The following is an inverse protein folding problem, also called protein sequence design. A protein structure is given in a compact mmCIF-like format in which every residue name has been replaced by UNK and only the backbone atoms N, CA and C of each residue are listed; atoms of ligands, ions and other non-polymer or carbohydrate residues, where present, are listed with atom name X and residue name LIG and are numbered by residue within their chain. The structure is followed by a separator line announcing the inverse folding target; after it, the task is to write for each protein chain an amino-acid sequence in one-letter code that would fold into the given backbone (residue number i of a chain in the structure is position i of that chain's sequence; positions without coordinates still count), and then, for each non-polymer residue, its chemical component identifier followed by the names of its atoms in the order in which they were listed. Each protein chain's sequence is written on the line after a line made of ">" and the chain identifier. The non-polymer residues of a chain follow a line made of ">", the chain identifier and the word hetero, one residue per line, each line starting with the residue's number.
data_IF_090267507112
#
_entry.id   IF_090267507112
#
_cell.length_a   1.000
_cell.length_b   1.000
_cell.length_c   1.000
_cell.angle_alpha   90.00
_cell.angle_beta   90.00
_cell.angle_gamma   90.00
#
_symmetry.space_group_name_H-M   'P 1'
#
loop_
_entity.id
_entity.type
_entity.pdbx_description
1 polymer ?
#
# COMPACT_ATOMS: atom_id res chain seq x y z
N UNK A 1 7.20 -3.43 28.76
CA UNK A 1 6.54 -4.97 29.16
C UNK A 1 8.26 -6.11 28.58
N UNK A 2 8.64 -6.39 29.55
CA UNK A 2 9.96 -7.42 29.07
C UNK A 2 9.21 -8.71 28.16
N UNK A 3 8.27 -9.21 28.05
CA UNK A 3 7.62 -9.82 26.89
C UNK A 3 7.62 -9.16 25.42
N UNK A 4 6.91 -8.14 25.51
CA UNK A 4 6.75 -7.30 24.35
C UNK A 4 8.41 -7.04 23.89
N UNK A 5 9.64 -6.66 24.37
CA UNK A 5 10.82 -6.60 24.42
C UNK A 5 10.93 -8.49 23.66
N UNK A 6 10.87 -9.36 24.27
CA UNK A 6 11.12 -10.77 23.66
C UNK A 6 10.48 -10.98 22.67
N UNK A 7 8.93 -10.55 22.27
CA UNK A 7 8.27 -10.96 20.59
C UNK A 7 9.40 -9.83 19.75
N UNK A 8 9.53 -8.76 20.22
CA UNK A 8 10.40 -7.37 18.96
C UNK A 8 11.70 -8.05 18.88
N UNK A 9 12.61 -8.97 19.81
CA UNK A 9 13.46 -9.68 19.51
C UNK A 9 13.38 -10.76 18.82
N UNK A 10 12.57 -11.54 18.70
CA UNK A 10 12.28 -12.62 17.77
C UNK A 10 11.74 -11.96 16.30
N UNK A 11 11.37 -10.77 16.50
CA UNK A 11 10.74 -10.52 14.95
C UNK A 11 11.70 -9.29 14.31
N UNK A 12 12.60 -8.85 14.94
CA UNK A 12 14.02 -8.25 14.37
C UNK A 12 14.93 -9.06 13.60
N UNK A 13 15.30 -10.46 13.71
CA UNK A 13 15.90 -11.85 13.43
C UNK A 13 15.43 -11.49 11.92
N UNK A 14 14.58 -11.46 11.30
CA UNK A 14 14.16 -11.84 10.12
C UNK A 14 13.50 -10.57 8.99
N UNK A 15 14.07 -9.52 10.19
CA UNK A 15 13.72 -7.76 9.47
C UNK A 15 14.10 -7.96 8.01
N UNK A 16 15.35 -7.98 7.81
CA UNK A 16 16.20 -8.07 6.22
C UNK A 16 15.70 -8.79 5.37
N UNK A 17 15.44 -10.01 5.44
CA UNK A 17 14.62 -11.10 4.39
C UNK A 17 13.45 -10.57 4.38
N UNK A 18 12.53 -9.93 5.04
CA UNK A 18 11.32 -9.65 5.24
C UNK A 18 11.23 -8.33 4.43
N UNK A 19 12.14 -7.26 4.17
CA UNK A 19 12.65 -6.33 3.52
C UNK A 19 12.69 -6.38 2.00
N UNK A 20 13.25 -7.43 1.98
CA UNK A 20 13.70 -7.70 0.92
C UNK A 20 12.61 -8.35 -0.09
N UNK A 21 11.54 -8.86 0.53
CA UNK A 21 10.29 -9.51 -0.36
C UNK A 21 9.94 -8.46 -0.27
N UNK A 22 9.30 -7.63 0.93
CA UNK A 22 8.64 -6.02 0.78
C UNK A 22 8.92 -5.38 -0.16
N UNK A 23 9.73 -5.10 -0.12
CA UNK A 23 10.44 -3.73 -1.46
C UNK A 23 10.27 -4.37 -2.86
N UNK A 24 10.14 -5.81 -3.11
CA UNK A 24 10.33 -6.52 -4.43
C UNK A 24 8.54 -6.46 -4.93
N UNK A 25 8.23 -7.39 -3.99
CA UNK A 25 6.43 -7.12 -3.95
C UNK A 25 6.00 -5.81 -4.11
N UNK A 26 6.15 -4.70 -3.37
CA UNK A 26 5.76 -3.20 -3.48
C UNK A 26 6.04 -2.75 -4.82
N UNK A 27 7.48 -3.11 -5.56
CA UNK A 27 7.68 -2.47 -6.50
C UNK A 27 6.34 -3.11 -7.77
N UNK A 28 7.05 -4.65 -7.84
CA UNK A 28 5.88 -4.74 -8.69
C UNK A 28 3.98 -5.04 -8.84
N UNK A 29 3.82 -4.68 -7.48
CA UNK A 29 2.69 -3.78 -7.20
C UNK A 29 1.90 -2.65 -7.69
N UNK A 30 3.30 -1.68 -7.91
CA UNK A 30 3.09 -0.49 -8.03
C UNK A 30 3.21 -0.36 -9.38
N UNK A 31 4.07 -1.09 -10.18
CA UNK A 31 3.83 -1.24 -11.55
C UNK A 31 2.91 -1.56 -11.84
N UNK A 32 2.19 -2.55 -11.62
CA UNK A 32 0.67 -3.49 -11.97
C UNK A 32 -0.01 -2.55 -12.04
N UNK A 33 -0.23 -1.21 -10.87
CA UNK A 33 -1.30 -0.64 -10.42
C UNK A 33 -0.77 0.30 -11.70
N UNK A 34 0.06 1.02 -11.67
CA UNK A 34 0.10 2.36 -12.75
C UNK A 34 -0.09 2.23 -14.51
N UNK A 35 -0.33 0.61 -14.49
CA UNK A 35 -0.44 0.06 -15.97
C UNK A 35 -2.35 -0.21 -15.97
N UNK A 36 -2.27 -0.76 -14.83
CA UNK A 36 -4.17 -0.79 -14.58
C UNK A 36 -5.07 -0.20 -14.75
N UNK A 37 -6.02 -0.21 -15.95
CA UNK A 37 -6.77 0.85 -16.15
C UNK A 37 -8.23 1.46 -15.58
N UNK A 38 -8.17 1.05 -14.03
CA UNK A 38 -8.97 1.04 -13.13
C UNK A 38 -8.29 2.44 -12.27
N UNK A 39 -6.89 2.16 -12.11
CA UNK A 39 -6.76 3.03 -11.54
C UNK A 39 -6.13 4.74 -12.15
N UNK A 40 -6.57 5.39 -11.70
CA UNK A 40 -5.94 7.13 -11.86
C UNK A 40 -4.39 7.64 -11.50
N UNK A 41 -4.06 7.22 -10.83
CA UNK A 41 -2.51 7.71 -10.10
C UNK A 41 -1.93 6.55 -9.47
N UNK A 42 -0.56 6.80 -9.11
CA UNK A 42 -0.09 6.02 -8.47
C UNK A 42 0.92 6.45 -7.62
N UNK A 43 1.43 6.45 -6.55
CA UNK A 43 2.21 7.04 -5.54
C UNK A 43 3.70 6.62 -5.04
N UNK A 44 4.63 5.83 -5.90
CA UNK A 44 5.33 5.16 -4.85
C UNK A 44 6.77 5.46 -5.28
N UNK A 45 7.55 5.78 -4.58
CA UNK A 45 9.05 6.53 -4.51
C UNK A 45 9.70 5.23 -5.07
N UNK A 46 9.63 4.05 -5.59
CA UNK A 46 10.56 3.52 -6.04
C UNK A 46 10.09 3.10 -7.85
N UNK A 47 8.82 3.58 -8.25
CA UNK A 47 8.85 3.78 -9.94
C UNK A 47 9.52 5.39 -10.32
N UNK A 48 10.27 5.12 -11.27
CA UNK A 48 11.54 5.59 -12.40
C UNK A 48 10.55 7.41 -12.42
N UNK A 49 9.24 7.29 -12.63
CA UNK A 49 8.39 8.46 -12.84
C UNK A 49 8.36 9.54 -11.76
N UNK A 50 8.64 9.18 -10.93
CA UNK A 50 8.38 9.50 -9.18
C UNK A 50 9.70 10.38 -9.36
N UNK A 51 9.34 11.94 -8.52
CA UNK A 51 10.19 12.63 -8.00
C UNK A 51 11.50 12.57 -7.17
N UNK A 52 10.99 11.51 -6.25
CA UNK A 52 11.93 10.70 -5.86
C UNK A 52 12.75 9.96 -5.84
N UNK A 53 12.44 9.57 -7.41
CA UNK A 53 13.04 8.29 -7.65
C UNK A 53 14.79 7.86 -7.63
N UNK A 54 15.20 9.58 -7.65
CA UNK A 54 16.81 9.97 -7.80
C UNK A 54 17.41 9.20 -6.03
N UNK A 55 16.64 9.61 -5.55
CA UNK A 55 16.80 9.58 -4.10
C UNK A 55 17.10 8.13 -3.33
N UNK A 56 16.02 7.73 -3.80
CA UNK A 56 15.55 6.13 -3.69
C UNK A 56 16.82 5.44 -4.31
N UNK A 57 17.42 5.54 -5.22
CA UNK A 57 18.51 5.33 -5.96
C UNK A 57 19.97 5.16 -4.97
N UNK A 58 19.73 7.03 -4.73
CA UNK A 58 21.07 7.30 -4.28
C UNK A 58 21.15 6.85 -2.40
N UNK A 59 20.41 6.49 -1.72
CA UNK A 59 20.03 6.50 -0.08
C UNK A 59 19.52 4.93 0.23
N UNK A 60 19.23 4.03 -0.79
CA UNK A 60 18.25 3.16 -0.74
C UNK A 60 18.59 1.74 -1.67
N UNK A 61 19.85 2.36 -2.26
CA UNK A 61 20.09 1.51 -3.68
C UNK A 61 19.12 0.93 -4.23
N UNK A 62 17.48 1.62 -4.58
CA UNK A 62 16.98 1.17 -5.60
C UNK A 62 15.72 0.84 -5.10
N UNK A 63 15.95 0.26 -3.75
CA UNK A 63 14.87 -0.29 -2.72
C UNK A 63 13.95 0.56 -2.00
N UNK A 64 13.02 1.16 -2.35
CA UNK A 64 11.78 1.51 -1.61
C UNK A 64 11.33 1.48 -0.38
N UNK A 65 10.43 1.87 -0.11
CA UNK A 65 9.22 1.22 1.26
C UNK A 65 8.11 -0.08 0.53
N UNK A 66 7.62 -0.60 1.88
CA UNK A 66 6.43 -1.59 1.23
C UNK A 66 5.31 -0.81 0.78
N UNK A 67 5.53 0.24 1.24
CA UNK A 67 4.22 1.35 0.92
C UNK A 67 3.51 2.11 0.24
N UNK A 68 2.84 2.30 -0.28
CA UNK A 68 2.41 3.20 -1.50
C UNK A 68 0.99 2.93 -1.47
N UNK A 69 0.54 4.48 -2.15
CA UNK A 69 -0.89 5.39 -2.66
C UNK A 69 -0.95 4.82 -3.92
N UNK A 70 -2.51 4.80 -3.57
CA UNK A 70 -3.19 5.23 -5.49
C UNK A 70 -4.58 4.94 -5.45
N UNK A 71 -4.85 6.19 -6.33
CA UNK A 71 -6.42 6.19 -7.00
C UNK A 71 -7.47 5.58 -7.52
N UNK A 72 -8.00 4.95 -6.97
CA UNK A 72 -9.38 4.20 -7.38
C UNK A 72 -10.80 4.53 -8.37
N UNK A 73 -10.67 4.74 -9.58
CA UNK A 73 -11.54 5.23 -10.50
C UNK A 73 -13.21 4.88 -9.52
N UNK A 74 -13.53 6.05 -9.90
CA UNK A 74 -14.84 6.08 -9.15
C UNK A 74 -15.14 6.62 -7.40
N UNK A 75 -13.69 7.35 -7.18
CA UNK A 75 -13.97 8.09 -6.28
C UNK A 75 -14.06 7.05 -5.21
N UNK A 76 -15.04 7.75 -3.64
CA UNK A 76 -15.00 7.73 -2.52
C UNK A 76 -15.79 5.66 -2.96
N UNK A 77 -16.48 5.89 -3.29
CA UNK A 77 -17.24 4.70 -3.47
C UNK A 77 -17.01 3.65 -3.97
N UNK A 78 -15.69 3.74 -5.57
CA UNK A 78 -15.18 3.42 -6.18
C UNK A 78 -13.97 2.22 -5.01
N UNK A 79 -13.21 3.38 -4.06
CA UNK A 79 -12.22 3.18 -2.80
C UNK A 79 -12.85 2.09 -2.39
N UNK A 80 -14.25 2.41 -1.88
CA UNK A 80 -15.33 1.95 -0.68
C UNK A 80 -15.36 0.49 -1.21
N UNK A 81 -15.21 0.53 -2.66
CA UNK A 81 -16.21 -1.33 -3.19
C UNK A 81 -14.61 -2.02 -3.51
N UNK A 82 -13.98 -1.31 -3.84
CA UNK A 82 -12.13 -2.14 -4.11
C UNK A 82 -12.04 -2.59 -2.72
N UNK A 83 -11.98 -1.99 -1.35
CA UNK A 83 -11.46 -2.51 -0.43
C UNK A 83 -12.43 -3.54 0.39
N UNK A 84 -13.58 -3.40 0.45
CA UNK A 84 -14.85 -4.72 0.36
C UNK A 84 -14.70 -5.94 -0.72
N UNK A 85 -13.88 -5.68 -1.23
CA UNK A 85 -14.09 -6.68 -2.83
C UNK A 85 -12.46 -7.75 -2.46
N UNK A 86 -11.67 -6.90 -1.71
CA UNK A 86 -10.19 -8.04 -1.03
C UNK A 86 -10.38 -8.92 -0.24
N UNK A 87 -9.96 -10.38 -0.80
CA UNK A 87 -9.91 -11.48 -0.36
C UNK A 87 -8.41 -11.77 0.44
N UNK A 88 -7.20 -11.19 0.05
CA UNK A 88 -6.16 -11.39 0.46
C UNK A 88 -5.64 -10.03 1.68
N UNK A 89 -5.04 -9.79 1.04
CA UNK A 89 -5.30 -8.57 1.76
C UNK A 89 -6.06 -7.66 2.54
N UNK A 90 -6.10 -7.64 3.95
CA UNK A 90 -6.44 -7.63 5.22
C UNK A 90 -6.93 -5.77 5.33
N UNK A 91 -8.35 -5.17 5.08
CA UNK A 91 -8.73 -4.20 5.56
C UNK A 91 -8.01 -3.77 7.20
N UNK A 92 -6.93 -3.21 7.38
CA UNK A 92 -6.33 -2.81 8.64
C UNK A 92 -5.51 -1.82 8.38
N UNK A 93 -5.49 -0.84 9.36
CA UNK A 93 -4.97 0.47 9.81
C UNK A 93 -3.27 0.08 9.60
N UNK A 94 -2.97 -0.73 10.25
CA UNK A 94 -1.36 -0.93 10.95
C UNK A 94 -0.72 -1.06 9.41
N UNK A 95 0.72 -1.02 9.43
CA UNK A 95 2.16 -1.01 8.35
C UNK A 95 3.08 -1.70 8.88
N UNK A 96 3.45 -2.40 8.28
CA UNK A 96 4.70 -3.13 8.01
C UNK A 96 4.31 -4.93 8.57
N UNK A 97 3.49 -5.15 8.66
CA UNK A 97 3.12 -6.46 8.94
C UNK A 97 3.77 -7.23 7.51
N UNK A 98 3.80 -8.43 8.30
CA UNK A 98 4.07 -9.61 7.20
C UNK A 98 2.98 -9.93 6.53
N UNK A 99 1.95 -9.55 6.36
CA UNK A 99 0.44 -9.70 5.53
C UNK A 99 0.38 -8.33 5.11
N UNK A 100 -0.15 -8.58 3.72
CA UNK A 100 -0.48 -7.41 2.99
C UNK A 100 -1.94 -6.63 3.88
N UNK A 101 -1.95 -5.34 3.42
CA UNK A 101 -2.83 -4.74 4.69
C UNK A 101 -3.30 -3.64 3.61
N UNK A 102 -4.74 -3.25 3.58
CA UNK A 102 -5.04 -2.27 2.63
C UNK A 102 -6.16 -1.16 3.64
N UNK A 103 -6.48 0.36 3.18
CA UNK A 103 -6.68 1.35 4.06
C UNK A 103 -6.92 2.23 2.81
N UNK A 104 -8.31 2.02 3.05
CA UNK A 104 -9.05 3.62 2.13
C UNK A 104 -8.96 4.54 3.17
N UNK A 105 -8.41 6.07 3.33
CA UNK A 105 -8.41 6.65 4.28
C UNK A 105 -9.84 7.49 4.61
N UNK A 106 -10.42 7.83 3.08
CA UNK A 106 -11.23 8.52 3.49
C UNK A 106 -12.83 8.08 4.09
N UNK A 107 -12.60 6.95 3.82
CA UNK A 107 -13.65 5.76 4.76
C UNK A 107 -13.72 5.22 5.84
N UNK A 108 -12.04 5.55 6.55
CA UNK A 108 -12.09 4.96 8.07
C UNK A 108 -11.07 6.05 8.69
N UNK A 109 -9.88 5.95 8.82
CA UNK A 109 -9.01 6.63 9.53
C UNK A 109 -9.25 8.34 9.63
N UNK A 110 -9.80 8.84 8.40
CA UNK A 110 -10.36 10.26 8.00
C UNK A 110 -11.34 10.92 8.00
N UNK A 111 -12.43 9.47 8.29
CA UNK A 111 -14.23 10.18 8.19
C UNK A 111 -14.58 10.99 8.63
N UNK A 112 -14.19 11.86 9.68
CA UNK A 112 -14.53 13.21 10.82
C UNK A 112 -13.60 13.90 10.02
N UNK A 113 -12.61 14.29 9.06
CA UNK A 113 -12.32 15.19 8.37
C UNK A 113 -13.75 15.42 7.54
N UNK A 114 -13.90 17.03 7.46
CA UNK A 114 -14.55 17.80 5.82
C UNK A 114 -13.76 17.71 4.61
N UNK A 115 -14.47 17.39 3.54
CA UNK A 115 -13.29 17.68 2.22
C UNK A 115 -12.55 18.12 2.16
N UNK A 116 -12.47 19.57 2.44
CA UNK A 116 -11.57 20.46 2.36
C UNK A 116 -10.77 20.20 3.60
N UNK A 117 -10.57 19.58 4.50
CA UNK A 117 -9.48 19.35 5.53
C UNK A 117 -8.75 17.95 5.06
N UNK A 118 -9.59 16.78 4.38
CA UNK A 118 -9.32 15.74 3.56
C UNK A 118 -8.28 16.40 2.28
N UNK A 119 -8.43 17.46 1.84
CA UNK A 119 -7.64 17.47 0.61
C UNK A 119 -6.25 18.49 0.98
N UNK A 120 -6.53 19.17 1.95
CA UNK A 120 -5.06 19.71 2.79
C UNK A 120 -4.22 18.85 3.39
N UNK A 121 -4.66 17.57 3.75
CA UNK A 121 -4.22 16.43 4.39
C UNK A 121 -3.08 15.44 3.54
N UNK A 122 -3.61 16.11 1.87
CA UNK A 122 -3.43 15.50 0.96
C UNK A 122 -4.05 13.70 0.80
N UNK A 123 -4.87 13.81 1.55
CA UNK A 123 -5.98 12.35 1.19
C UNK A 123 -7.38 12.77 0.41
N UNK A 124 -7.24 12.18 -0.72
CA UNK A 124 -7.79 12.13 -2.19
C UNK A 124 -9.06 11.41 -1.53
N UNK A 125 -10.49 11.56 -2.07
CA UNK A 125 -11.48 10.28 -1.66
C UNK A 125 -11.33 9.34 -2.39
N UNK A 126 -10.09 8.86 -3.43
CA UNK A 126 -9.95 8.27 -3.90
C UNK A 126 -8.99 7.17 -3.63
N UNK A 127 -8.41 7.65 -2.42
CA UNK A 127 -6.94 6.83 -1.92
C UNK A 127 -7.37 5.90 -0.94
N UNK A 128 -6.36 4.90 -1.83
CA UNK A 128 -6.49 3.22 -1.00
C UNK A 128 -4.92 3.41 -0.87
N UNK A 129 -4.53 3.08 0.33
CA UNK A 129 -2.73 3.24 1.12
C UNK A 129 -2.60 1.54 0.86
N UNK A 130 -1.77 0.75 0.57
CA UNK A 130 -1.24 -0.61 1.00
C UNK A 130 -0.13 -0.39 1.63
N UNK A 131 0.16 -1.29 2.37
CA UNK A 131 1.27 -1.51 2.77
C UNK A 131 1.40 -3.50 2.61
N UNK A 132 2.57 -3.35 1.32
CA UNK A 132 2.57 -5.07 0.63
C UNK A 132 3.37 -5.62 2.02
N UNK A 133 3.11 -6.68 2.32
CA UNK A 133 3.59 -7.99 2.88
C UNK A 133 4.43 -8.76 2.06
N UNK A 134 4.47 -10.22 2.69
CA UNK A 134 5.75 -11.31 1.85
C UNK A 134 4.94 -11.94 1.22
N UNK A 135 3.66 -11.85 0.99
CA UNK A 135 2.78 -13.19 0.37
C UNK A 135 3.40 -12.89 -0.85
N UNK A 136 2.90 -14.41 -1.80
CA UNK A 136 3.45 -14.79 -2.92
C UNK A 136 2.85 -13.97 -3.48
N UNK A 137 3.74 -12.83 -4.82
CA UNK A 137 3.53 -11.65 -5.64
C UNK A 137 1.96 -11.76 -6.49
N UNK A 138 1.99 -12.93 -6.92
CA UNK A 138 0.86 -13.00 -8.14
C UNK A 138 -0.33 -13.41 -7.21
N UNK A 139 -0.33 -13.76 -6.00
CA UNK A 139 -1.71 -13.93 -5.65
C UNK A 139 -1.83 -12.75 -4.54
N UNK A 140 -1.44 -11.56 -4.44
CA UNK A 140 -1.54 -10.43 -3.86
C UNK A 140 -2.00 -9.55 -5.65
N UNK A 141 -1.44 -9.83 -6.78
CA UNK A 141 -1.89 -9.16 -7.90
C UNK A 141 -3.15 -9.74 -8.25
N UNK A 142 -3.37 -10.69 -7.87
CA UNK A 142 -4.38 -11.39 -8.65
C UNK A 142 -5.46 -10.98 -7.70
N UNK A 143 -5.57 -10.67 -6.59
CA UNK A 143 -6.42 -10.32 -5.43
C UNK A 143 -6.50 -8.77 -5.63
N UNK A 144 -5.63 -7.69 -6.16
CA UNK A 144 -6.13 -6.85 -6.91
C UNK A 144 -6.91 -6.40 -8.18
N UNK A 145 -6.51 -7.25 -9.02
CA UNK A 145 -6.79 -7.15 -10.38
C UNK A 145 -8.37 -7.92 -9.65
N UNK A 146 -8.73 -9.04 -9.30
CA UNK A 146 -10.22 -8.89 -8.67
C UNK A 146 -10.93 -7.85 -8.35
N UNK A 147 -10.43 -7.24 -6.88
CA UNK A 147 -11.12 -6.17 -6.38
C UNK A 147 -11.33 -4.84 -7.42
N UNK A 148 -10.21 -4.81 -8.17
CA UNK A 148 -10.07 -3.30 -9.02
C UNK A 148 -11.38 -3.56 -10.15
N UNK A 149 -11.37 -5.28 -10.65
CA UNK A 149 -12.73 -5.53 -11.19
C UNK A 149 -14.38 -5.02 -10.71
N UNK A 150 -14.14 -5.68 -9.17
CA UNK A 150 -15.38 -5.34 -8.72
C UNK A 150 -15.59 -3.60 -8.68
N UNK A 151 -15.09 -3.04 -8.23
CA UNK A 151 -15.05 -1.42 -8.13
C UNK A 151 -15.17 -0.86 -8.92
#
# INVERSE_FOLDING_TARGET
>A
SPFNAFMILQGIETVALRMDRICENATRVATFLQEHAKVVWVNYAGLPDHKDFPLVQKYMDGRASGILSFGVKGGFEGGARFQDALKLVTRLVNIGDAKSLACHPASTTHRQLSADEMTRAGVSPDMVRLSVGIEHIDDILADLEQALAAA
#
